data_IF_313855054410
#
_entry.id   IF_313855054410
#
_cell.length_a   1.000
_cell.length_b   1.000
_cell.length_c   1.000
_cell.angle_alpha   90.00
_cell.angle_beta   90.00
_cell.angle_gamma   90.00
#
_symmetry.space_group_name_H-M   'P 1'
#
loop_
_entity.id
_entity.type
_entity.pdbx_description
1 polymer ?
#
# COMPACT_ATOMS: atom_id res chain seq x y z
N UNK A 1 25.44 8.71 2.90
CA UNK A 1 24.22 7.95 2.92
C UNK A 1 23.08 7.66 1.75
N UNK A 2 21.76 6.87 1.50
CA UNK A 2 20.59 7.13 1.24
C UNK A 2 20.05 8.34 0.58
N UNK A 3 19.91 9.31 2.12
CA UNK A 3 19.29 10.69 2.46
C UNK A 3 20.26 11.39 1.38
N UNK A 4 21.78 11.57 1.99
CA UNK A 4 22.11 12.55 1.41
C UNK A 4 22.10 12.94 -0.33
N UNK A 5 21.87 11.48 -0.89
CA UNK A 5 22.26 11.23 -2.25
C UNK A 5 20.67 11.47 -2.78
N UNK A 6 19.56 11.26 -2.02
CA UNK A 6 18.21 11.08 -2.66
C UNK A 6 17.14 11.72 -2.06
N UNK A 7 17.07 12.86 -1.08
CA UNK A 7 16.37 13.85 -0.52
C UNK A 7 16.19 14.85 -1.04
N UNK A 8 17.97 15.27 -1.94
CA UNK A 8 17.71 16.84 -2.74
C UNK A 8 16.93 16.74 -4.07
N UNK A 9 16.87 15.15 -4.68
CA UNK A 9 16.12 15.23 -5.81
C UNK A 9 15.19 16.21 -6.33
N UNK A 10 14.53 16.75 -7.34
CA UNK A 10 13.21 17.29 -7.91
C UNK A 10 12.38 16.24 -7.54
N UNK A 11 12.40 15.30 -7.85
CA UNK A 11 11.72 14.06 -8.58
C UNK A 11 11.36 13.23 -6.95
N UNK A 12 12.00 13.23 -5.60
CA UNK A 12 11.81 13.08 -4.09
C UNK A 12 10.66 13.79 -3.81
N UNK A 13 9.37 12.56 -3.67
CA UNK A 13 8.20 13.28 -2.67
C UNK A 13 8.50 13.61 -1.73
N UNK A 14 7.66 15.17 -1.75
CA UNK A 14 7.86 15.83 -0.14
C UNK A 14 6.77 16.26 0.20
N UNK A 15 6.43 15.72 1.83
CA UNK A 15 5.02 16.07 2.17
C UNK A 15 5.42 17.18 2.97
N UNK A 16 4.29 18.60 3.27
CA UNK A 16 5.00 19.41 4.08
C UNK A 16 6.22 20.11 3.88
N UNK A 17 7.16 20.30 2.86
CA UNK A 17 7.79 20.68 2.84
C UNK A 17 8.99 19.42 2.79
N UNK A 18 8.89 18.37 3.10
CA UNK A 18 10.21 17.52 3.68
C UNK A 18 9.79 16.23 2.99
N UNK A 19 11.05 15.41 2.80
CA UNK A 19 11.08 14.59 2.18
C UNK A 19 10.57 13.46 2.68
N UNK A 20 9.27 12.85 2.48
CA UNK A 20 8.70 11.55 2.89
C UNK A 20 9.37 10.32 2.82
N UNK A 21 9.25 9.64 3.85
CA UNK A 21 9.61 8.36 4.39
C UNK A 21 8.70 7.44 4.86
N UNK A 22 8.45 6.44 4.05
CA UNK A 22 7.18 5.54 4.72
C UNK A 22 8.12 4.17 5.31
N UNK A 23 7.10 3.70 6.14
CA UNK A 23 8.13 2.71 6.98
C UNK A 23 6.95 2.01 6.63
N UNK A 24 7.43 0.48 6.30
CA UNK A 24 6.34 -0.79 6.22
C UNK A 24 7.14 -1.65 7.74
N UNK A 25 6.17 -1.80 8.55
CA UNK A 25 6.93 -2.47 9.26
C UNK A 25 7.15 -3.54 9.57
N UNK A 26 8.17 -4.25 10.28
CA UNK A 26 8.50 -5.44 10.45
C UNK A 26 8.62 -6.17 11.67
N UNK A 27 7.63 -6.77 12.28
CA UNK A 27 7.80 -7.31 13.82
C UNK A 27 9.21 -7.79 14.71
N UNK A 28 10.18 -8.08 13.63
CA UNK A 28 10.95 -9.04 13.98
C UNK A 28 12.23 -7.59 14.41
N UNK A 29 12.11 -6.60 14.19
CA UNK A 29 12.92 -5.59 14.02
C UNK A 29 12.27 -4.17 14.23
N UNK A 30 11.53 -3.89 14.53
CA UNK A 30 10.12 -2.69 14.98
C UNK A 30 11.05 -2.23 16.24
N UNK A 31 10.43 -3.21 16.89
CA UNK A 31 10.71 -3.04 18.76
C UNK A 31 12.34 -3.13 19.04
N UNK A 32 13.37 -3.30 18.13
CA UNK A 32 14.52 -2.60 18.39
C UNK A 32 14.76 -1.04 17.80
N UNK A 33 14.05 -0.51 16.96
CA UNK A 33 14.48 0.53 16.62
C UNK A 33 13.81 1.84 17.63
N UNK A 34 14.95 2.67 17.75
CA UNK A 34 14.63 3.87 18.57
C UNK A 34 14.07 5.31 17.08
N UNK A 35 12.99 4.85 16.96
CA UNK A 35 12.80 6.33 16.24
C UNK A 35 13.25 7.42 16.46
N UNK A 36 13.26 8.16 17.60
CA UNK A 36 13.80 9.28 18.06
C UNK A 36 15.03 9.54 17.65
N UNK A 37 16.31 8.41 17.89
CA UNK A 37 17.90 8.44 17.83
C UNK A 37 17.61 8.36 16.29
N UNK A 38 16.84 7.62 15.37
CA UNK A 38 16.78 7.67 13.70
C UNK A 38 16.49 8.96 13.29
N UNK A 39 15.75 9.53 13.44
CA UNK A 39 15.76 10.82 13.74
C UNK A 39 16.22 11.87 13.37
N UNK A 40 17.31 12.05 14.88
CA UNK A 40 18.08 12.48 15.44
C UNK A 40 19.42 12.29 14.46
N UNK A 41 19.63 11.42 13.89
CA UNK A 41 20.95 11.29 12.51
C UNK A 41 20.63 11.07 11.88
N UNK A 42 19.11 11.44 10.88
CA UNK A 42 19.32 12.26 10.22
C UNK A 42 19.60 13.44 9.92
N UNK A 43 20.95 14.23 9.06
CA UNK A 43 20.94 15.45 8.66
C UNK A 43 20.09 16.41 8.15
N UNK A 44 18.80 16.14 7.75
CA UNK A 44 17.53 16.11 6.87
C UNK A 44 16.35 15.88 7.76
N UNK A 45 15.87 16.99 7.94
CA UNK A 45 14.20 16.67 8.50
C UNK A 45 13.23 16.58 7.40
N UNK A 46 12.70 15.41 7.89
CA UNK A 46 11.68 14.28 7.03
C UNK A 46 10.44 14.33 7.49
N UNK A 47 9.48 13.93 6.75
CA UNK A 47 8.04 13.70 6.88
C UNK A 47 7.88 12.21 7.10
N UNK A 48 7.79 11.97 8.27
CA UNK A 48 8.39 9.84 8.52
C UNK A 48 7.08 9.49 8.72
N UNK A 49 6.29 8.49 8.10
CA UNK A 49 5.15 7.58 7.76
C UNK A 49 4.96 6.35 8.19
N UNK A 50 4.29 5.73 9.33
CA UNK A 50 4.46 4.43 9.97
C UNK A 50 2.93 3.93 8.90
N UNK A 51 2.85 2.47 8.57
CA UNK A 51 1.50 1.59 8.46
C UNK A 51 0.74 1.47 9.75
N UNK A 52 -0.13 2.17 9.44
CA UNK A 52 -1.45 2.10 11.02
C UNK A 52 -1.37 3.24 12.01
N UNK A 53 -2.24 3.28 12.57
CA UNK A 53 -1.85 4.18 14.21
C UNK A 53 -2.09 3.06 15.04
N UNK A 54 -1.51 3.26 16.11
CA UNK A 54 -1.57 2.38 17.01
C UNK A 54 -2.00 2.93 18.93
N UNK A 55 -3.37 3.71 18.96
CA UNK A 55 -4.03 4.01 19.80
C UNK A 55 -3.82 3.48 21.23
N UNK A 56 -3.49 2.67 21.31
CA UNK A 56 -2.80 1.90 22.18
C UNK A 56 -1.37 2.19 22.97
N UNK A 57 -0.69 2.58 22.22
CA UNK A 57 0.60 3.00 22.06
C UNK A 57 0.68 4.95 21.67
N UNK A 58 0.10 5.61 22.01
CA UNK A 58 0.66 6.88 22.22
C UNK A 58 2.35 7.36 22.14
N UNK A 59 2.83 6.91 22.78
CA UNK A 59 3.98 7.28 23.01
C UNK A 59 5.34 6.49 21.14
N UNK A 60 5.07 5.35 20.90
CA UNK A 60 5.33 4.87 19.49
C UNK A 60 4.76 6.14 18.38
N UNK A 61 2.82 6.31 18.69
CA UNK A 61 2.52 7.35 17.35
C UNK A 61 2.90 8.44 17.60
N UNK A 62 3.33 9.09 18.39
CA UNK A 62 4.22 10.30 18.82
C UNK A 62 5.57 10.47 18.09
N UNK A 63 6.19 9.46 17.92
CA UNK A 63 8.02 9.39 16.75
C UNK A 63 6.84 9.60 15.41
N UNK A 64 5.98 9.38 14.86
CA UNK A 64 5.72 9.72 13.55
C UNK A 64 4.66 11.23 13.34
N UNK A 65 5.08 11.37 11.79
CA UNK A 65 4.36 12.77 11.38
C UNK A 65 2.77 12.24 10.22
N UNK A 66 2.96 10.99 10.37
CA UNK A 66 1.06 10.38 9.59
C UNK A 66 1.53 8.88 9.72
N UNK A 67 0.27 8.93 9.40
CA UNK A 67 -0.21 7.07 8.82
C UNK A 67 -0.17 6.76 7.60
N UNK A 68 -0.19 5.65 6.66
CA UNK A 68 -1.20 5.33 5.56
C UNK A 68 -1.50 3.66 6.02
N UNK A 69 -2.78 3.51 5.17
CA UNK A 69 -3.46 2.36 4.98
C UNK A 69 -2.89 1.17 4.61
N UNK A 70 -2.36 -0.39 4.68
CA UNK A 70 -1.75 -0.98 3.48
C UNK A 70 -3.01 -1.93 3.34
N UNK A 71 -3.40 -3.01 2.41
CA UNK A 71 -4.29 -3.79 2.15
C UNK A 71 -3.88 -4.80 3.01
N UNK A 72 -5.68 -4.83 3.65
CA UNK A 72 -5.66 -5.82 4.67
C UNK A 72 -7.06 -5.82 4.98
N UNK A 73 -7.74 -7.70 5.00
CA UNK A 73 -8.85 -7.61 5.84
C UNK A 73 -9.22 -7.39 7.17
N UNK A 74 -10.60 -6.78 7.57
CA UNK A 74 -10.47 -6.50 8.85
C UNK A 74 -10.33 -7.51 9.87
N UNK A 75 -9.84 -6.71 10.50
CA UNK A 75 -8.69 -7.65 11.86
C UNK A 75 -8.03 -8.82 11.42
N UNK A 76 -7.98 -8.55 10.24
CA UNK A 76 -6.85 -9.75 9.42
C UNK A 76 -7.48 -11.21 9.60
N UNK A 77 -9.31 -11.21 9.33
CA UNK A 77 -10.12 -12.05 9.11
C UNK A 77 -10.15 -12.06 7.33
N UNK A 78 -9.62 -12.86 6.54
CA UNK A 78 -9.47 -13.31 5.38
C UNK A 78 -10.70 -14.03 5.08
N UNK A 79 -11.68 -13.11 4.20
CA UNK A 79 -13.18 -14.21 3.91
C UNK A 79 -12.37 -15.32 2.82
N UNK A 80 -12.68 -16.54 3.02
CA UNK A 80 -12.49 -17.34 1.56
C UNK A 80 -13.20 -17.07 0.81
N UNK A 81 -14.53 -16.34 0.40
CA UNK A 81 -14.77 -15.92 -0.69
C UNK A 81 -14.70 -14.45 -1.45
N UNK A 82 -13.61 -13.73 -1.09
CA UNK A 82 -12.95 -12.79 -1.26
C UNK A 82 -13.86 -11.52 -0.97
N UNK A 83 -15.27 -11.30 -0.32
CA UNK A 83 -15.80 -10.59 0.06
C UNK A 83 -15.45 -9.41 1.02
N UNK A 84 -15.00 -10.26 1.74
CA UNK A 84 -14.34 -8.78 3.06
C UNK A 84 -13.11 -8.36 2.06
N UNK A 85 -13.16 -6.73 2.04
CA UNK A 85 -12.10 -6.18 1.12
C UNK A 85 -11.85 -5.45 2.37
N UNK A 86 -11.83 -5.51 3.59
CA UNK A 86 -11.19 -4.37 4.20
C UNK A 86 -12.19 -2.93 4.68
N UNK A 87 -13.81 -2.97 4.23
CA UNK A 87 -14.34 -1.83 5.03
C UNK A 87 -14.51 -1.61 6.63
N UNK A 88 -14.30 -2.46 7.09
CA UNK A 88 -14.51 -2.09 8.46
C UNK A 88 -12.88 -1.34 9.29
N UNK A 89 -11.63 -2.00 8.08
CA UNK A 89 -10.19 -1.89 8.16
C UNK A 89 -10.26 -0.39 8.18
N UNK A 90 -10.62 0.11 7.21
CA UNK A 90 -10.49 1.25 6.71
C UNK A 90 -11.66 2.36 7.39
N UNK A 91 -12.35 2.19 7.96
CA UNK A 91 -13.31 2.96 8.68
C UNK A 91 -13.07 3.32 9.71
N UNK A 92 -12.27 1.87 10.59
CA UNK A 92 -11.02 2.35 12.45
C UNK A 92 -10.04 3.34 11.27
N UNK A 93 -9.63 2.59 10.87
CA UNK A 93 -8.46 3.79 10.09
C UNK A 93 -8.77 5.19 9.76
N UNK A 94 -9.41 5.03 9.21
CA UNK A 94 -10.01 7.05 9.11
C UNK A 94 -10.86 7.66 9.98
N UNK A 95 -11.23 7.28 10.97
CA UNK A 95 -11.81 7.34 12.25
C UNK A 95 -11.01 7.78 12.95
N UNK A 96 -9.62 6.95 13.58
CA UNK A 96 -8.94 6.76 14.00
C UNK A 96 -8.10 8.06 13.78
N UNK A 97 -7.60 8.19 12.71
CA UNK A 97 -6.94 9.76 11.98
C UNK A 97 -7.68 10.92 12.07
N UNK A 98 -9.00 10.86 12.02
CA UNK A 98 -9.71 11.73 12.60
C UNK A 98 -9.81 12.03 13.76
N UNK A 99 -9.57 11.32 15.06
CA UNK A 99 -9.86 11.73 16.34
C UNK A 99 -8.61 12.73 16.55
N UNK A 100 -8.49 13.44 17.68
CA UNK A 100 -7.56 14.25 18.36
C UNK A 100 -6.42 14.17 18.59
N UNK A 101 -5.72 13.13 18.96
CA UNK A 101 -4.61 12.82 18.96
C UNK A 101 -4.07 12.59 17.80
N UNK A 102 -4.71 12.05 16.31
CA UNK A 102 -4.07 12.42 15.13
C UNK A 102 -4.60 13.36 13.99
N UNK A 103 -5.24 14.29 14.39
CA UNK A 103 -5.67 15.31 13.77
C UNK A 103 -5.30 16.11 12.76
N UNK A 104 -3.85 16.27 13.46
CA UNK A 104 -2.05 17.26 13.23
C UNK A 104 -1.41 16.02 12.15
N UNK A 105 -1.71 14.78 12.39
CA UNK A 105 -0.94 13.78 11.44
C UNK A 105 -1.51 13.49 10.35
N UNK A 106 -0.55 13.48 9.01
CA UNK A 106 -0.74 12.75 8.09
C UNK A 106 -1.49 11.91 7.84
N UNK A 107 -2.62 11.79 7.23
CA UNK A 107 -3.67 10.76 6.80
C UNK A 107 -3.00 10.50 5.26
N UNK A 108 -2.97 8.81 5.00
CA UNK A 108 -2.47 8.04 4.15
C UNK A 108 -3.69 7.10 3.76
N UNK A 109 -4.37 7.16 2.69
CA UNK A 109 -5.66 6.35 2.71
C UNK A 109 -5.02 5.55 1.89
N UNK A 110 -5.53 4.27 1.90
CA UNK A 110 -5.53 3.17 1.02
C UNK A 110 -6.53 2.67 -0.33
N UNK A 111 -5.95 2.10 -1.09
CA UNK A 111 -6.44 1.83 -2.48
C UNK A 111 -5.98 0.63 -2.84
N UNK A 112 -6.83 -0.64 -2.88
CA UNK A 112 -6.14 -1.59 -3.36
C UNK A 112 -7.23 -1.70 -4.58
N UNK A 113 -6.75 -2.73 -5.83
CA UNK A 113 -8.01 -3.56 -6.86
C UNK A 113 -8.66 -4.84 -6.10
N UNK A 114 -7.80 -5.64 -5.43
CA UNK A 114 -7.93 -6.91 -4.62
C UNK A 114 -6.43 -6.97 -3.92
N UNK A 115 -6.52 -8.86 -3.96
CA UNK A 115 -5.28 -8.82 -2.63
C UNK A 115 -5.47 -10.69 -3.50
N UNK A 116 -4.23 -11.43 -3.50
CA UNK A 116 -4.49 -12.45 -3.75
C UNK A 116 -2.65 -12.84 -3.47
N UNK A 117 -2.23 -13.64 -2.84
CA UNK A 117 -1.01 -13.86 -2.33
C UNK A 117 -1.01 -15.75 -2.46
N UNK A 118 -1.87 -16.46 -3.65
CA UNK A 118 -1.64 -17.76 -3.62
C UNK A 118 -0.06 -17.68 -4.47
N UNK A 119 0.49 -16.99 -5.52
CA UNK A 119 1.49 -17.07 -5.89
C UNK A 119 2.75 -17.03 -5.15
N UNK A 120 2.48 -16.39 -3.99
CA UNK A 120 3.56 -16.22 -2.82
C UNK A 120 3.60 -17.05 -2.08
N UNK A 121 4.17 -18.43 -2.92
CA UNK A 121 4.87 -19.81 -2.17
C UNK A 121 5.73 -20.00 -1.03
N UNK A 122 6.27 -19.33 -0.71
CA UNK A 122 7.30 -18.78 0.31
C UNK A 122 6.80 -18.14 1.56
N UNK A 123 5.86 -17.72 1.22
CA UNK A 123 5.35 -16.58 2.75
C UNK A 123 4.16 -16.35 2.64
N UNK A 124 2.95 -16.63 1.81
CA UNK A 124 1.67 -16.61 1.32
C UNK A 124 1.16 -17.23 2.08
N UNK A 125 -0.02 -16.83 2.54
CA UNK A 125 -1.22 -17.45 3.48
C UNK A 125 -2.55 -17.29 3.01
N UNK A 126 -2.42 -17.85 1.84
CA UNK A 126 -4.20 -17.89 0.97
C UNK A 126 -4.91 -16.83 1.40
N UNK A 127 -4.11 -15.70 1.93
CA UNK A 127 -5.27 -14.55 1.71
C UNK A 127 -5.91 -14.15 0.79
N UNK A 128 -7.37 -13.89 0.50
CA UNK A 128 -7.96 -13.09 -0.66
C UNK A 128 -8.71 -12.00 -0.32
N UNK A 129 -8.65 -11.07 -1.49
CA UNK A 129 -9.81 -10.14 -1.67
C UNK A 129 -10.04 -10.19 -3.24
N UNK A 130 -11.36 -10.61 -3.45
CA UNK A 130 -11.33 -10.68 -4.59
C UNK A 130 -11.98 -9.29 -5.56
N UNK A 131 -11.33 -8.85 -6.50
CA UNK A 131 -11.63 -7.17 -7.37
C UNK A 131 -12.67 -7.13 -7.74
N UNK A 132 -13.54 -8.21 -7.79
CA UNK A 132 -14.95 -7.96 -8.08
C UNK A 132 -15.27 -7.29 -9.27
N UNK A 133 -14.62 -7.38 -10.60
CA UNK A 133 -14.49 -6.44 -11.66
C UNK A 133 -14.41 -5.12 -11.58
N UNK A 134 -13.04 -4.59 -10.91
CA UNK A 134 -12.79 -3.32 -10.45
C UNK A 134 -13.64 -3.12 -9.08
N UNK A 135 -14.85 -3.11 -8.61
CA UNK A 135 -15.89 -2.74 -7.61
C UNK A 135 -14.86 -2.50 -6.59
N UNK A 136 -13.94 -3.53 -5.97
CA UNK A 136 -13.38 -3.13 -4.93
C UNK A 136 -12.42 -1.94 -4.81
N UNK A 137 -11.83 -1.35 -5.94
CA UNK A 137 -10.53 -0.37 -6.17
C UNK A 137 -11.88 0.85 -6.40
N UNK A 138 -13.09 0.66 -6.43
CA UNK A 138 -14.13 1.76 -6.80
C UNK A 138 -14.27 1.97 -5.07
N UNK A 139 -14.67 0.89 -4.41
CA UNK A 139 -15.21 1.05 -2.66
C UNK A 139 -14.52 1.40 -1.84
N UNK A 140 -13.02 1.27 -2.15
CA UNK A 140 -11.83 1.86 -1.35
C UNK A 140 -11.59 3.09 -1.78
N UNK A 141 -11.91 3.72 -2.82
CA UNK A 141 -11.47 5.16 -3.52
C UNK A 141 -12.75 5.83 -2.90
N UNK A 142 -13.96 5.31 -2.93
CA UNK A 142 -14.89 5.99 -2.51
C UNK A 142 -15.22 6.22 -1.14
N UNK A 143 -14.60 5.38 -0.04
CA UNK A 143 -14.58 5.49 1.43
C UNK A 143 -13.38 6.57 1.36
N UNK A 144 -12.74 6.63 0.94
CA UNK A 144 -11.19 7.74 0.92
C UNK A 144 -11.86 9.24 0.32
N UNK A 145 -12.79 9.25 -0.12
CA UNK A 145 -13.06 10.09 -0.32
C UNK A 145 -14.73 10.92 0.29
N UNK A 146 -15.27 9.47 1.04
CA UNK A 146 -16.56 9.40 1.85
C UNK A 146 -15.42 10.47 3.31
N UNK A 147 -14.83 10.32 3.32
CA UNK A 147 -13.65 10.60 4.66
C UNK A 147 -12.96 12.19 4.61
N UNK A 148 -12.64 12.39 3.10
CA UNK A 148 -11.79 13.83 2.83
C UNK A 148 -10.65 13.28 2.79
N UNK A 149 -9.84 12.01 2.78
CA UNK A 149 -8.82 11.62 2.80
C UNK A 149 -7.97 13.01 1.95
N UNK A 150 -6.41 13.19 2.43
CA UNK A 150 -6.36 14.44 1.25
C UNK A 150 -4.82 13.77 0.48
N UNK A 151 -4.41 12.25 0.64
CA UNK A 151 -3.61 11.62 0.24
C UNK A 151 -3.70 10.15 -0.10
N UNK A 152 -4.07 9.24 -0.92
CA UNK A 152 -4.31 8.45 -1.35
C UNK A 152 -2.76 7.57 -1.54
N UNK A 153 -2.71 6.19 -1.16
CA UNK A 153 -2.01 5.57 -1.90
C UNK A 153 -2.28 3.86 -2.30
N UNK A 154 -1.88 3.49 -3.47
CA UNK A 154 -2.76 2.63 -4.53
C UNK A 154 -1.74 1.41 -4.12
N UNK A 155 -1.88 0.29 -3.28
CA UNK A 155 -1.86 -0.69 -3.30
C UNK A 155 -2.20 -1.98 -4.50
N UNK A 156 -0.87 -2.12 -5.16
CA UNK A 156 -0.09 -1.38 -5.46
C UNK A 156 0.59 -1.60 -7.24
N UNK A 157 0.92 -0.54 -7.60
CA UNK A 157 1.97 -0.79 -8.66
C UNK A 157 1.86 -2.06 -9.64
N UNK A 158 2.36 -2.86 -9.33
CA UNK A 158 3.34 -3.78 -9.97
C UNK A 158 3.53 -5.22 -8.83
N UNK A 159 3.24 -5.40 -7.74
CA UNK A 159 3.38 -6.93 -7.02
C UNK A 159 2.47 -7.78 -7.24
N UNK A 160 2.56 -7.99 -8.39
CA UNK A 160 1.95 -9.31 -9.01
C UNK A 160 1.84 -11.04 -8.12
N UNK A 161 3.00 -10.78 -7.47
CA UNK A 161 2.69 -11.77 -5.88
C UNK A 161 1.99 -11.96 -5.17
N UNK A 162 1.46 -10.78 -4.42
CA UNK A 162 0.12 -10.53 -4.07
C UNK A 162 -0.62 -9.98 -4.98
N UNK A 163 -1.37 -10.40 -6.15
CA UNK A 163 -2.00 -9.85 -6.98
C UNK A 163 -2.95 -8.81 -6.79
N UNK A 164 -2.34 -7.50 -6.40
CA UNK A 164 -2.74 -6.03 -5.84
C UNK A 164 -2.28 -5.04 -7.07
N UNK A 165 -1.64 -5.76 -7.61
CA UNK A 165 -0.92 -4.99 -9.05
C UNK A 165 -2.38 -4.12 -9.96
N UNK A 166 -1.65 -2.96 -10.31
CA UNK A 166 -3.02 -2.18 -11.37
C UNK A 166 -2.10 -1.93 -12.63
N UNK A 167 -1.01 -1.99 -12.62
CA UNK A 167 0.00 -2.14 -14.19
C UNK A 167 -1.10 -2.14 -15.42
N UNK A 168 -1.77 -3.12 -15.25
CA UNK A 168 -2.46 -3.64 -16.27
C UNK A 168 -4.17 -3.39 -16.23
N UNK A 169 -4.69 -3.19 -15.03
CA UNK A 169 -6.04 -2.48 -14.58
C UNK A 169 -6.51 -2.82 -13.80
N UNK A 170 -7.45 -2.36 -12.85
CA UNK A 170 -7.97 -2.50 -11.59
C UNK A 170 -8.85 -3.87 -11.68
N UNK A 171 -9.65 -4.40 -13.00
CA UNK A 171 -9.97 -5.48 -13.10
C UNK A 171 -9.01 -7.12 -13.36
N UNK A 172 -7.62 -6.47 -13.90
CA UNK A 172 -6.82 -7.40 -14.51
C UNK A 172 -6.20 -8.48 -13.13
N UNK A 173 -6.24 -9.60 -13.02
CA UNK A 173 -5.73 -10.34 -12.42
C UNK A 173 -4.25 -11.55 -12.85
N UNK A 174 -2.63 -10.77 -12.84
CA UNK A 174 -1.73 -11.81 -13.83
C UNK A 174 -1.50 -12.87 -13.28
N UNK A 175 -1.58 -13.94 -13.89
CA UNK A 175 -1.38 -15.30 -13.10
C UNK A 175 0.26 -15.40 -13.89
N UNK A 176 1.17 -15.45 -13.24
CA UNK A 176 3.00 -15.23 -13.24
C UNK A 176 3.61 -17.06 -13.76
N UNK A 177 2.82 -18.08 -13.47
CA UNK A 177 2.88 -19.54 -12.94
C UNK A 177 2.64 -20.12 -14.50
N UNK A 178 1.83 -20.03 -15.40
CA UNK A 178 1.54 -20.90 -16.60
C UNK A 178 2.39 -20.62 -17.56
N UNK A 179 2.65 -19.39 -17.97
CA UNK A 179 3.58 -19.08 -18.75
C UNK A 179 4.37 -17.93 -19.06
N UNK A 180 6.01 -17.88 -19.45
CA UNK A 180 6.81 -16.93 -19.80
C UNK A 180 5.50 -15.53 -20.81
N UNK A 181 4.73 -15.79 -20.86
CA UNK A 181 3.73 -15.32 -22.03
C UNK A 181 2.58 -14.64 -20.50
N UNK A 182 2.64 -13.23 -20.29
CA UNK A 182 1.59 -12.47 -19.57
C UNK A 182 0.34 -13.02 -19.79
N UNK A 183 -0.37 -14.27 -18.95
CA UNK A 183 -1.65 -14.36 -18.89
C UNK A 183 -2.33 -13.97 -18.08
N UNK A 184 -3.39 -12.79 -18.27
CA UNK A 184 -4.40 -12.20 -17.34
C UNK A 184 -5.55 -12.95 -17.64
N UNK A 185 -5.41 -13.14 -16.04
CA UNK A 185 -7.05 -14.44 -15.75
C UNK A 185 -8.71 -13.83 -15.96
N UNK A 186 -8.28 -12.36 -16.25
CA UNK A 186 -9.58 -11.81 -16.63
C UNK A 186 -9.67 -10.85 -17.89
N UNK A 187 -8.76 -11.02 -18.46
CA UNK A 187 -8.97 -9.92 -19.56
C UNK A 187 -9.46 -10.28 -20.52
N UNK A 188 -10.53 -10.03 -21.40
CA UNK A 188 -10.62 -10.24 -22.72
C UNK A 188 -9.76 -10.21 -24.03
N UNK A 189 -8.50 -9.65 -23.28
CA UNK A 189 -7.03 -9.83 -24.66
C UNK A 189 -5.87 -10.25 -24.24
N UNK A 190 -5.55 -11.50 -25.05
CA UNK A 190 -4.32 -12.43 -24.83
C UNK A 190 -3.24 -11.34 -24.89
N UNK A 191 -2.41 -10.92 -24.42
CA UNK A 191 -0.97 -9.90 -24.66
C UNK A 191 0.09 -10.81 -24.83
N UNK A 192 0.47 -11.08 -25.69
CA UNK A 192 1.40 -11.41 -26.17
C UNK A 192 2.94 -10.82 -26.14
N UNK A 193 3.82 -10.95 -25.78
CA UNK A 193 4.98 -10.69 -25.85
C UNK A 193 6.22 -11.77 -26.98
N UNK A 194 6.26 -11.07 -28.41
CA UNK A 194 7.26 -11.31 -28.83
C UNK A 194 8.59 -10.94 -28.52
N UNK A 195 9.47 -11.49 -28.31
CA UNK A 195 10.88 -11.23 -27.90
C UNK A 195 11.82 -10.98 -29.10
N UNK A 196 11.75 -10.68 -30.11
CA UNK A 196 11.78 -10.47 -31.37
C UNK A 196 11.39 -10.14 -32.27
N UNK A 197 11.41 -8.42 -32.43
CA UNK A 197 11.98 -7.80 -33.59
C UNK A 197 10.98 -6.27 -33.35
N UNK A 198 11.58 -5.78 -32.65
CA UNK A 198 11.11 -3.94 -32.97
C UNK A 198 11.62 -3.61 -34.52
N UNK A 199 10.69 -4.01 -35.80
CA UNK A 199 10.79 -3.42 -37.06
C UNK A 199 9.95 -1.93 -37.29
N UNK A 200 10.29 -0.55 -37.25
CA UNK A 200 9.40 -0.15 -37.22
C UNK A 200 9.23 0.11 -38.64
N UNK A 201 8.50 0.26 -39.52
CA UNK A 201 7.96 0.80 -40.99
C UNK A 201 6.89 1.64 -40.35
#
# INVERSE_FOLDING_TARGET
SYAQKYFSSPAYLHINGHPALFIFPYNAVDQFIDWPKVRNELSTQITLIDKDPNPDDLAHDNAFDGFYAWVQATNGNWATDGKEWGEAYLNWFYSTMNSGPYQNKVTVGGVWPGFDDLLASSWGKNRYISRQNGRTYDKTMELAEKYNVPIVMIATWNDFEEGSDIEFGVEMIVDMESEPELLVRSSPFEVKWDRGKAVFQ
#
